data_IF_495004920577
#
_entry.id   IF_495004920577
#
_cell.length_a   1.000
_cell.length_b   1.000
_cell.length_c   1.000
_cell.angle_alpha   90.00
_cell.angle_beta   90.00
_cell.angle_gamma   90.00
#
_symmetry.space_group_name_H-M   'P 1'
#
loop_
_entity.id
_entity.type
_entity.pdbx_description
1 polymer ?
#
# COMPACT_ATOMS: atom_id res chain seq x y z
N UNK A 1 -20.93 42.22 -46.93
CA UNK A 1 -19.99 41.07 -47.06
C UNK A 1 -20.38 40.69 -45.59
N UNK A 2 -20.87 39.60 -45.12
CA UNK A 2 -21.46 38.79 -44.16
C UNK A 2 -19.85 38.09 -43.01
N UNK A 3 -19.72 38.46 -41.69
CA UNK A 3 -19.02 37.86 -41.04
C UNK A 3 -19.33 36.51 -40.28
N UNK A 4 -18.91 35.22 -40.73
CA UNK A 4 -19.47 34.26 -40.57
C UNK A 4 -18.61 33.10 -40.59
N UNK A 5 -18.51 33.63 -38.75
CA UNK A 5 -17.28 32.38 -38.28
C UNK A 5 -17.08 32.41 -36.58
N UNK A 6 -17.80 32.04 -36.46
CA UNK A 6 -18.04 31.84 -35.05
C UNK A 6 -19.30 30.38 -34.99
N UNK A 7 -18.86 29.29 -34.48
CA UNK A 7 -19.62 28.12 -34.22
C UNK A 7 -19.29 26.68 -34.66
N UNK A 8 -17.89 25.92 -34.57
CA UNK A 8 -17.67 25.03 -34.58
C UNK A 8 -16.34 24.34 -33.82
N UNK A 9 -15.83 25.11 -32.24
CA UNK A 9 -14.98 24.39 -31.71
C UNK A 9 -15.30 24.28 -30.03
N UNK A 10 -16.79 23.48 -29.94
CA UNK A 10 -17.17 23.65 -28.60
C UNK A 10 -17.80 22.52 -28.44
N UNK A 11 -17.46 21.18 -28.79
CA UNK A 11 -17.78 19.69 -28.95
C UNK A 11 -16.76 18.54 -29.01
N UNK A 12 -15.14 19.29 -28.55
CA UNK A 12 -14.10 18.13 -27.91
C UNK A 12 -13.48 18.75 -26.91
N UNK A 13 -13.76 19.44 -26.21
CA UNK A 13 -13.49 19.97 -24.33
C UNK A 13 -14.29 19.01 -23.30
N UNK A 14 -15.41 18.32 -23.80
CA UNK A 14 -16.60 17.91 -22.99
C UNK A 14 -16.43 16.56 -23.08
N UNK A 15 -15.53 15.55 -23.35
CA UNK A 15 -14.96 14.53 -23.29
C UNK A 15 -13.88 13.98 -22.03
N UNK A 16 -13.13 14.85 -21.88
CA UNK A 16 -12.17 15.10 -21.02
C UNK A 16 -12.39 15.47 -19.20
N UNK A 17 -13.86 16.03 -19.28
CA UNK A 17 -14.15 16.50 -17.87
C UNK A 17 -15.39 15.18 -17.45
N UNK A 18 -15.40 13.49 -17.83
CA UNK A 18 -15.23 12.63 -17.80
C UNK A 18 -14.64 11.93 -16.10
N UNK A 19 -15.30 12.57 -15.05
CA UNK A 19 -14.59 12.30 -13.44
C UNK A 19 -14.25 10.32 -14.25
N UNK A 20 -12.79 10.41 -14.62
CA UNK A 20 -12.04 9.70 -14.23
C UNK A 20 -12.49 8.71 -12.98
N UNK A 21 -12.94 7.72 -12.86
CA UNK A 21 -13.07 6.74 -11.82
C UNK A 21 -11.97 6.23 -10.93
N UNK A 22 -11.08 7.33 -10.84
CA UNK A 22 -9.48 7.40 -10.72
C UNK A 22 -9.65 6.58 -9.05
N UNK A 23 -9.34 5.51 -9.08
CA UNK A 23 -9.16 4.67 -7.98
C UNK A 23 -8.13 5.74 -7.20
N UNK A 24 -8.23 6.60 -6.09
CA UNK A 24 -6.53 7.13 -5.68
C UNK A 24 -5.59 6.49 -5.75
N UNK A 25 -4.29 6.82 -5.82
CA UNK A 25 -3.01 7.12 -6.03
C UNK A 25 -2.67 6.26 -4.73
N UNK A 26 -1.66 5.67 -3.92
CA UNK A 26 -1.12 5.60 -2.56
C UNK A 26 -0.63 6.67 -2.17
N UNK A 27 -0.02 7.91 -3.20
CA UNK A 27 0.24 9.69 -2.67
C UNK A 27 -0.68 9.95 -1.86
N UNK A 28 -2.11 9.97 -2.99
CA UNK A 28 -3.26 10.76 -1.97
C UNK A 28 -3.81 10.26 -1.06
N UNK A 29 -3.86 8.52 -0.78
CA UNK A 29 -3.82 8.21 0.56
C UNK A 29 -3.06 8.35 1.71
N UNK A 30 -1.56 8.66 1.04
CA UNK A 30 -0.24 8.70 2.31
C UNK A 30 -0.99 10.35 2.68
N UNK A 31 -1.16 11.43 1.50
CA UNK A 31 -2.04 12.75 2.21
C UNK A 31 -2.84 12.79 2.59
N UNK A 32 -3.64 12.07 2.53
CA UNK A 32 -5.19 11.60 3.68
C UNK A 32 -4.44 11.45 5.14
N UNK A 33 -3.57 10.57 5.02
CA UNK A 33 -2.82 9.71 6.59
C UNK A 33 -2.18 10.92 7.38
N UNK A 34 -1.36 11.56 6.58
CA UNK A 34 -0.35 13.03 6.96
C UNK A 34 -1.59 13.79 7.83
N UNK A 35 -2.66 14.40 6.87
CA UNK A 35 -3.80 15.02 7.56
C UNK A 35 -4.04 14.59 8.57
N UNK A 36 -5.12 13.48 8.49
CA UNK A 36 -5.66 12.84 9.98
C UNK A 36 -4.41 12.42 11.15
N UNK A 37 -3.01 12.91 10.69
CA UNK A 37 -2.42 12.58 11.88
C UNK A 37 -2.15 14.08 12.30
N UNK A 38 -1.95 15.31 11.12
CA UNK A 38 -1.70 16.46 12.27
C UNK A 38 -2.64 17.00 12.67
N UNK A 39 -4.21 16.33 12.28
CA UNK A 39 -5.35 16.57 13.36
C UNK A 39 -5.51 15.64 14.34
N UNK A 40 -4.41 14.77 14.77
CA UNK A 40 -4.41 14.13 15.49
C UNK A 40 -5.24 13.12 15.88
N UNK A 41 -6.10 12.57 14.71
CA UNK A 41 -6.86 11.95 14.62
C UNK A 41 -6.02 10.61 13.95
N UNK A 42 -5.46 10.35 15.11
CA UNK A 42 -4.27 8.82 15.10
C UNK A 42 -4.96 7.69 14.85
N UNK A 43 -6.16 7.13 15.15
CA UNK A 43 -6.83 6.03 14.75
C UNK A 43 -6.94 6.05 13.05
N UNK A 44 -7.26 6.92 12.63
CA UNK A 44 -7.93 6.77 11.19
C UNK A 44 -5.90 6.85 10.23
N UNK A 45 -5.35 7.66 10.86
CA UNK A 45 -3.83 7.43 10.05
C UNK A 45 -3.33 6.35 10.37
N UNK A 46 -3.69 6.08 11.69
CA UNK A 46 -3.15 4.25 11.63
C UNK A 46 -3.76 3.76 10.52
N UNK A 47 -4.89 3.79 10.58
CA UNK A 47 -5.89 2.87 9.62
C UNK A 47 -5.22 2.78 8.08
N UNK A 48 -4.99 3.58 7.36
CA UNK A 48 -4.62 4.20 6.09
C UNK A 48 -3.20 3.84 6.10
N UNK A 49 -2.16 4.41 6.84
CA UNK A 49 -1.05 3.81 6.86
C UNK A 49 -0.58 2.16 6.72
N UNK A 50 -1.00 1.62 7.74
CA UNK A 50 -1.56 0.14 8.12
C UNK A 50 -1.96 -0.53 6.74
N UNK A 51 -2.56 -0.16 5.62
CA UNK A 51 -3.44 -0.97 4.72
C UNK A 51 -1.94 0.22 3.52
N UNK A 52 -1.52 0.63 3.22
CA UNK A 52 -0.49 1.35 2.81
C UNK A 52 0.54 0.04 3.02
N UNK A 53 1.04 0.36 4.08
CA UNK A 53 2.01 -0.59 4.91
C UNK A 53 2.39 -2.35 4.28
N UNK A 54 0.88 -2.63 4.27
CA UNK A 54 0.70 -4.19 3.60
C UNK A 54 1.02 -4.18 2.07
N UNK A 55 0.46 -3.13 1.34
CA UNK A 55 0.70 -3.10 -0.18
C UNK A 55 2.30 -3.15 -0.45
N UNK A 56 3.32 -2.69 0.31
CA UNK A 56 4.47 -2.50 0.26
C UNK A 56 5.12 -0.74 0.07
N UNK A 57 4.63 -0.10 1.24
CA UNK A 57 4.63 1.23 0.88
C UNK A 57 5.83 1.48 1.94
N UNK A 58 6.76 1.79 1.76
CA UNK A 58 8.10 1.80 2.63
C UNK A 58 7.75 3.31 3.33
N UNK A 59 7.69 4.20 3.29
CA UNK A 59 6.96 5.88 3.68
C UNK A 59 6.04 4.81 5.26
N UNK A 60 4.72 4.42 4.25
CA UNK A 60 4.06 4.26 5.46
C UNK A 60 4.55 3.17 6.56
N UNK A 61 5.15 2.20 6.00
CA UNK A 61 5.79 1.64 6.93
C UNK A 61 6.43 2.18 8.03
N UNK A 62 7.24 2.98 7.26
CA UNK A 62 7.86 4.04 8.93
C UNK A 62 6.93 5.13 9.40
N UNK A 63 6.02 5.29 8.89
CA UNK A 63 5.31 6.07 9.74
C UNK A 63 4.58 5.21 10.83
N UNK A 64 4.23 3.63 9.79
CA UNK A 64 3.37 3.22 11.36
C UNK A 64 4.40 2.63 12.35
N UNK A 65 5.42 2.19 11.77
CA UNK A 65 6.51 2.10 13.25
C UNK A 65 6.38 3.11 14.07
N UNK A 66 6.96 4.24 13.43
CA UNK A 66 6.86 5.92 14.49
C UNK A 66 5.36 5.68 15.43
N UNK A 67 4.33 5.65 15.16
CA UNK A 67 2.98 5.47 15.28
C UNK A 67 2.99 4.16 16.57
N UNK A 68 3.57 3.42 16.22
CA UNK A 68 3.58 2.20 17.19
C UNK A 68 4.71 2.24 18.67
N UNK A 69 5.50 3.09 18.39
CA UNK A 69 6.51 3.80 19.26
C UNK A 69 5.75 4.51 19.72
N UNK A 70 5.06 5.93 19.72
CA UNK A 70 4.30 6.74 20.45
C UNK A 70 3.06 5.82 20.59
N UNK A 71 2.63 4.70 20.98
CA UNK A 71 1.16 4.53 20.65
C UNK A 71 0.28 5.46 20.54
N UNK A 72 0.60 5.99 19.61
CA UNK A 72 -0.76 6.98 18.05
C UNK A 72 -1.71 5.98 17.55
N UNK A 73 -3.40 6.25 17.76
CA UNK A 73 -3.89 5.68 17.06
C UNK A 73 -3.98 3.76 17.57
N UNK A 74 -3.11 3.39 18.51
CA UNK A 74 -2.97 2.12 18.81
C UNK A 74 -1.62 1.83 19.94
N UNK A 75 -2.35 0.89 20.77
CA UNK A 75 -1.33 0.62 22.03
C UNK A 75 0.07 0.40 21.52
N UNK A 76 1.14 1.09 21.92
CA UNK A 76 2.88 1.09 22.19
C UNK A 76 3.06 -0.66 22.17
N UNK A 77 3.73 -0.64 20.88
CA UNK A 77 4.26 -2.52 20.58
C UNK A 77 5.89 -1.94 19.49
N UNK A 78 6.26 -1.83 21.12
CA UNK A 78 7.81 -2.03 20.11
C UNK A 78 8.35 -2.99 19.43
N UNK A 79 7.57 -4.23 19.50
CA UNK A 79 7.98 -5.56 18.44
C UNK A 79 7.47 -5.16 17.42
N UNK A 80 6.50 -4.65 17.04
CA UNK A 80 6.08 -4.21 15.78
C UNK A 80 6.42 -3.49 15.39
N UNK A 81 6.90 -2.49 16.26
CA UNK A 81 7.27 -1.00 15.68
C UNK A 81 9.02 -1.71 14.74
N UNK A 82 9.33 -2.31 15.35
CA UNK A 82 10.10 -2.70 14.89
C UNK A 82 10.77 -3.30 13.59
N UNK A 83 9.59 -4.50 13.59
CA UNK A 83 9.16 -5.48 12.64
C UNK A 83 8.61 -4.74 10.81
N UNK A 84 8.01 -3.36 11.58
CA UNK A 84 7.81 -2.81 10.09
C UNK A 84 9.01 -1.60 10.09
N UNK A 85 9.33 -1.21 10.84
CA UNK A 85 10.57 0.14 10.83
C UNK A 85 11.74 -1.28 9.78
N UNK A 86 12.09 -2.13 9.72
CA UNK A 86 12.50 -2.97 9.06
C UNK A 86 12.28 -3.65 7.48
N UNK A 87 11.09 -3.21 7.36
CA UNK A 87 10.49 -3.81 6.60
C UNK A 87 10.32 -2.18 5.18
N UNK A 88 10.37 -1.12 6.35
CA UNK A 88 10.34 -0.13 5.75
C UNK A 88 11.80 0.11 5.08
N UNK A 89 12.66 -0.40 5.97
CA UNK A 89 14.63 -0.38 5.60
C UNK A 89 15.02 -1.16 4.02
N UNK A 90 13.82 -2.15 3.87
CA UNK A 90 14.42 -2.75 2.75
C UNK A 90 14.23 -1.79 1.43
N UNK A 91 13.45 -1.01 1.22
CA UNK A 91 13.13 0.06 0.67
C UNK A 91 14.68 1.12 0.44
N UNK A 92 15.71 1.25 1.24
CA UNK A 92 16.89 1.25 0.70
C UNK A 92 16.84 2.78 1.36
N UNK A 93 16.38 3.37 2.28
CA UNK A 93 16.10 3.92 3.40
C UNK A 93 17.11 3.84 4.81
N UNK A 94 17.94 4.59 4.37
CA UNK A 94 19.30 4.15 5.61
C UNK A 94 18.84 5.18 7.20
N UNK A 95 17.71 5.75 6.82
CA UNK A 95 16.87 6.56 7.81
C UNK A 95 16.01 5.44 8.80
N UNK A 96 15.79 4.62 8.28
CA UNK A 96 14.91 3.77 8.69
C UNK A 96 15.49 2.32 9.30
N UNK A 97 16.77 2.24 8.98
CA UNK A 97 17.59 1.00 9.15
C UNK A 97 17.83 1.70 10.38
N UNK A 98 18.41 2.87 10.91
CA UNK A 98 18.88 3.26 12.29
C UNK A 98 17.73 2.98 13.33
N UNK A 99 16.57 3.09 12.86
CA UNK A 99 15.77 3.61 13.49
C UNK A 99 15.30 2.26 13.72
N UNK A 100 15.43 1.39 13.34
CA UNK A 100 15.17 -0.28 13.78
C UNK A 100 16.26 -0.83 14.10
N UNK A 101 17.57 -0.15 14.40
CA UNK A 101 18.62 -0.67 15.18
C UNK A 101 18.36 -0.27 16.68
N UNK A 102 17.67 1.12 16.83
CA UNK A 102 17.62 1.83 18.30
C UNK A 102 16.44 1.33 18.97
N UNK A 103 15.60 0.76 18.10
CA UNK A 103 14.13 0.34 18.62
C UNK A 103 14.42 -1.09 19.04
N UNK A 104 15.83 -1.76 18.92
CA UNK A 104 16.02 -3.24 19.19
C UNK A 104 16.89 -2.93 20.14
N UNK A 105 17.35 -1.79 20.69
CA UNK A 105 17.89 -1.57 21.93
C UNK A 105 17.06 -1.65 22.67
N UNK A 106 15.63 -0.97 22.81
CA UNK A 106 14.89 -0.67 23.93
C UNK A 106 13.88 -1.98 23.87
N UNK A 107 14.17 -2.86 23.09
CA UNK A 107 13.36 -4.26 23.30
C UNK A 107 13.79 -4.91 24.48
N UNK A 108 13.33 -5.61 25.69
CA UNK A 108 13.98 -5.80 26.26
C UNK A 108 14.07 -7.95 26.02
N UNK A 109 12.70 -8.36 25.07
CA UNK A 109 13.07 -9.38 24.73
C UNK A 109 13.09 -9.18 22.93
N UNK A 110 14.74 -9.27 22.71
CA UNK A 110 15.38 -9.24 21.17
C UNK A 110 14.38 -10.12 20.35
N UNK A 111 14.84 -11.44 20.68
CA UNK A 111 14.39 -12.87 19.85
C UNK A 111 12.83 -12.59 19.23
N UNK A 112 12.11 -12.06 20.19
CA UNK A 112 10.40 -12.19 19.95
C UNK A 112 10.43 -11.01 19.00
N UNK A 113 11.15 -9.56 19.05
CA UNK A 113 11.16 -8.75 17.92
C UNK A 113 11.48 -9.33 16.68
N UNK A 114 12.89 -9.95 17.04
CA UNK A 114 13.30 -10.34 15.35
C UNK A 114 12.19 -11.32 15.13
N UNK A 115 11.62 -12.46 16.03
CA UNK A 115 10.90 -13.04 15.53
C UNK A 115 9.64 -12.84 14.67
N UNK A 116 8.92 -11.29 15.27
CA UNK A 116 8.06 -10.97 14.62
C UNK A 116 8.24 -9.70 13.92
N UNK A 117 9.42 -9.79 12.70
CA UNK A 117 10.32 -8.76 11.92
C UNK A 117 9.93 -9.96 10.85
N UNK A 118 10.86 -11.16 10.94
CA UNK A 118 10.73 -12.53 10.51
C UNK A 118 9.66 -12.47 9.66
N UNK A 119 8.50 -12.84 10.76
CA UNK A 119 6.98 -12.82 10.58
C UNK A 119 6.48 -12.02 9.33
N UNK A 120 6.40 -10.40 9.77
CA UNK A 120 5.85 -9.50 9.11
C UNK A 120 6.79 -9.28 7.52
N UNK A 121 8.03 -9.93 7.37
CA UNK A 121 9.26 -9.69 6.08
C UNK A 121 8.09 -11.03 5.38
N UNK A 122 8.24 -12.46 5.81
CA UNK A 122 7.55 -13.09 5.23
C UNK A 122 6.05 -12.91 4.19
N UNK A 123 5.28 -12.31 5.16
CA UNK A 123 4.21 -11.66 4.84
C UNK A 123 4.24 -10.56 3.54
N UNK A 124 4.86 -9.27 4.06
CA UNK A 124 4.81 -8.00 3.51
C UNK A 124 5.84 -7.45 2.94
N UNK A 125 7.11 -8.22 2.77
CA UNK A 125 7.89 -7.92 2.23
C UNK A 125 8.17 -7.97 0.86
N UNK A 126 8.90 -7.48 0.21
CA UNK A 126 9.25 -6.78 -1.27
C UNK A 126 9.47 -8.49 -2.50
N UNK A 127 9.87 -9.31 -1.85
CA UNK A 127 9.71 -11.09 -2.14
C UNK A 127 8.34 -11.15 -2.32
N UNK A 128 7.89 -11.43 -1.42
CA UNK A 128 6.68 -12.26 -0.74
C UNK A 128 5.69 -11.18 -1.82
N UNK A 129 5.53 -9.77 -1.69
CA UNK A 129 4.02 -8.99 -2.66
C UNK A 129 4.53 -9.44 -4.07
N UNK A 130 5.98 -9.60 -4.59
CA UNK A 130 6.45 -10.15 -6.06
C UNK A 130 5.92 -10.84 -6.41
N UNK A 131 5.98 -12.25 -5.59
CA UNK A 131 5.44 -13.44 -5.67
C UNK A 131 3.89 -13.35 -5.67
N UNK A 132 3.08 -13.16 -5.17
CA UNK A 132 1.45 -12.99 -4.94
C UNK A 132 1.16 -12.03 -6.13
N UNK A 133 2.02 -11.19 -7.05
CA UNK A 133 1.65 -10.07 -7.81
C UNK A 133 1.49 -11.36 -9.08
N UNK A 134 2.76 -11.99 -9.58
CA UNK A 134 3.34 -12.96 -10.22
C UNK A 134 1.89 -14.31 -10.20
N UNK A 135 1.74 -14.58 -9.18
CA UNK A 135 0.81 -15.36 -9.15
C UNK A 135 -0.33 -14.88 -9.38
N UNK A 136 -0.80 -13.80 -8.96
CA UNK A 136 -2.40 -13.18 -9.42
C UNK A 136 -2.38 -12.94 -11.02
N UNK A 137 -1.00 -12.53 -11.46
CA UNK A 137 -0.78 -12.51 -13.41
C UNK A 137 -0.98 -13.61 -13.95
N UNK A 138 -0.29 -14.45 -13.04
CA UNK A 138 -0.42 -16.37 -13.80
C UNK A 138 -1.22 -16.70 -14.02
N UNK A 139 -2.42 -16.31 -13.03
CA UNK A 139 -4.25 -16.44 -12.96
C UNK A 139 -4.77 -15.94 -13.90
N UNK A 140 -4.74 -14.14 -14.26
CA UNK A 140 -5.55 -13.61 -15.34
C UNK A 140 -4.82 -14.27 -16.17
N UNK A 141 -3.95 -14.39 -16.78
CA UNK A 141 -3.08 -15.35 -17.88
C UNK A 141 -4.05 -16.75 -18.36
N UNK A 142 -3.94 -17.32 -17.30
CA UNK A 142 -4.91 -18.45 -17.33
C UNK A 142 -6.48 -18.79 -17.80
N UNK A 143 -7.17 -17.72 -17.65
CA UNK A 143 -8.34 -17.12 -17.51
C UNK A 143 -8.50 -16.65 -18.97
N UNK A 144 -7.93 -15.88 -18.92
CA UNK A 144 -7.39 -14.85 -20.55
C UNK A 144 -7.08 -15.91 -21.63
N UNK A 145 -6.11 -16.82 -21.49
CA UNK A 145 -5.57 -17.95 -22.70
C UNK A 145 -6.86 -19.16 -22.67
N UNK A 146 -7.50 -19.06 -22.41
CA UNK A 146 -9.14 -19.87 -22.50
C UNK A 146 -8.80 -21.59 -21.53
N UNK A 147 -9.88 -21.76 -20.94
CA UNK A 147 -9.58 -23.03 -20.48
C UNK A 147 -10.55 -23.43 -19.41
N UNK A 148 -11.96 -23.93 -19.38
CA UNK A 148 -12.61 -24.34 -18.63
C UNK A 148 -12.58 -25.00 -17.64
N UNK A 149 -12.03 -24.03 -16.61
CA UNK A 149 -11.48 -24.43 -15.10
C UNK A 149 -12.36 -25.43 -14.04
N UNK A 150 -12.90 -26.40 -14.35
CA UNK A 150 -13.07 -27.31 -13.91
C UNK A 150 -14.49 -27.21 -12.73
N UNK A 151 -15.59 -26.86 -13.68
CA UNK A 151 -16.86 -26.95 -13.26
C UNK A 151 -17.55 -28.58 -14.05
N UNK A 152 -17.84 -29.46 -13.49
CA UNK A 152 -18.82 -30.51 -14.30
C UNK A 152 -19.56 -30.25 -15.30
N UNK A 153 -19.63 -29.27 -15.51
CA UNK A 153 -21.12 -29.10 -16.19
C UNK A 153 -20.95 -27.76 -17.16
N UNK A 154 -20.45 -28.39 -18.40
CA UNK A 154 -20.65 -27.57 -20.18
C UNK A 154 -20.07 -26.33 -20.20
N UNK A 155 -18.90 -26.49 -20.84
CA UNK A 155 -18.60 -25.11 -22.43
C UNK A 155 -19.39 -25.57 -22.99
N UNK A 156 -20.16 -25.07 -23.43
CA UNK A 156 -20.88 -24.87 -24.25
C UNK A 156 -20.27 -23.71 -25.43
N UNK A 157 -19.94 -23.87 -26.56
CA UNK A 157 -19.32 -23.24 -27.88
C UNK A 157 -20.11 -23.19 -28.54
N UNK A 158 -21.07 -21.92 -29.09
CA UNK A 158 -21.57 -22.28 -30.39
C UNK A 158 -20.43 -21.02 -31.41
#
# INVERSE_FOLDING_TARGET
>A
MKFSTVLAFAALFFVLSSPTLLAKSNEEYRSEADQYYSEQNFKKAYKIYFKLAKMGDHYSQGQLANMLVNGEGKEVDLEKAYGWSTLAAEGGDEMLSQQSDELLEQIGDKAKAEQTAARLMKKYGQDALEEKARKRENRLRAHEMGGCTGSKLGCSGS
#
